data_IF_788563366091
#
_entry.id   IF_788563366091
#
_cell.length_a   1.000
_cell.length_b   1.000
_cell.length_c   1.000
_cell.angle_alpha   90.00
_cell.angle_beta   90.00
_cell.angle_gamma   90.00
#
_symmetry.space_group_name_H-M   'P 1'
#
loop_
_entity.id
_entity.type
_entity.pdbx_description
1 polymer ?
#
# COMPACT_ATOMS: atom_id res chain seq x y z
N UNK A 1 -13.85 4.11 20.21
CA UNK A 1 -12.18 4.02 19.56
C UNK A 1 -12.48 4.18 18.44
N UNK A 2 -11.56 4.60 17.78
CA UNK A 2 -10.75 4.46 16.18
C UNK A 2 -9.73 2.99 16.08
N UNK A 3 -10.11 2.38 14.98
CA UNK A 3 -9.44 1.22 14.76
C UNK A 3 -7.95 1.51 13.98
N UNK A 4 -6.42 1.27 13.59
CA UNK A 4 -5.51 1.21 12.72
C UNK A 4 -4.42 0.13 12.68
N UNK A 5 -4.35 0.11 11.54
CA UNK A 5 -3.64 -1.04 11.08
C UNK A 5 -2.24 -0.67 10.16
N UNK A 6 -1.11 -0.75 10.17
CA UNK A 6 -0.10 -0.91 9.77
C UNK A 6 0.51 -1.99 8.96
N UNK A 7 0.88 -1.71 7.69
CA UNK A 7 2.09 -2.66 7.01
C UNK A 7 3.27 -1.93 6.46
N UNK A 8 4.26 -2.56 6.22
CA UNK A 8 5.33 -2.21 5.83
C UNK A 8 5.95 -3.66 4.61
N UNK A 9 6.19 -3.18 3.64
CA UNK A 9 7.22 -4.01 2.42
C UNK A 9 8.23 -3.39 2.25
N UNK A 10 9.73 -4.03 2.40
CA UNK A 10 11.01 -3.73 1.13
C UNK A 10 11.10 -4.43 0.24
N UNK A 11 11.17 -3.65 -0.56
CA UNK A 11 11.42 -3.53 -1.67
C UNK A 11 12.72 -3.42 -2.54
N UNK A 12 13.96 -3.47 -1.43
CA UNK A 12 15.06 -3.25 -1.46
C UNK A 12 15.99 -1.77 -2.58
N UNK A 13 15.15 -0.74 -2.68
CA UNK A 13 15.16 0.42 -3.20
C UNK A 13 14.31 1.56 -2.85
N UNK A 14 14.26 2.20 -3.56
CA UNK A 14 13.74 3.64 -3.24
C UNK A 14 12.83 3.49 -4.80
N UNK A 15 13.11 3.27 -5.74
CA UNK A 15 12.77 3.11 -6.64
C UNK A 15 11.56 2.32 -6.85
N UNK A 16 12.16 0.91 -6.55
CA UNK A 16 10.92 -0.23 -6.65
C UNK A 16 9.62 0.35 -5.70
N UNK A 17 9.80 0.58 -4.30
CA UNK A 17 9.17 0.81 -3.46
C UNK A 17 8.27 2.67 -3.94
N UNK A 18 8.89 3.42 -4.99
CA UNK A 18 8.19 4.49 -4.97
C UNK A 18 7.36 4.08 -6.47
N UNK A 19 7.86 2.96 -7.02
CA UNK A 19 6.66 2.55 -8.34
C UNK A 19 5.52 1.61 -7.34
N UNK A 20 5.42 1.05 -6.89
CA UNK A 20 4.41 0.51 -6.39
C UNK A 20 3.49 1.48 -5.41
N UNK A 21 3.86 2.20 -4.32
CA UNK A 21 3.72 3.28 -4.10
C UNK A 21 2.68 4.19 -5.24
N UNK A 22 3.59 4.78 -6.29
CA UNK A 22 2.79 4.95 -7.27
C UNK A 22 1.70 4.68 -8.04
N UNK A 23 1.72 3.39 -8.25
CA UNK A 23 0.42 2.31 -8.40
C UNK A 23 -0.80 1.90 -7.53
N UNK A 24 -0.36 2.20 -6.25
CA UNK A 24 -1.50 2.00 -4.93
C UNK A 24 -2.00 3.37 -5.20
N UNK A 25 -1.34 4.47 -4.86
CA UNK A 25 -1.75 6.09 -4.74
C UNK A 25 -2.59 6.71 -5.73
N UNK A 26 -3.45 6.23 -6.72
CA UNK A 26 -4.11 6.73 -7.83
C UNK A 26 -5.40 7.08 -7.20
N UNK A 27 -6.10 6.07 -6.06
CA UNK A 27 -7.47 6.50 -5.99
C UNK A 27 -7.48 6.52 -4.55
N UNK A 28 -8.25 7.78 -4.33
CA UNK A 28 -9.13 8.11 -2.80
C UNK A 28 -9.34 6.69 -2.30
N UNK A 29 -9.59 6.79 -0.79
CA UNK A 29 -10.56 6.02 -0.29
C UNK A 29 -12.07 6.95 -0.38
N UNK A 30 -12.83 5.85 -0.68
CA UNK A 30 -14.61 5.86 -0.80
C UNK A 30 -15.02 6.89 -0.22
N UNK A 31 -14.75 6.29 0.99
CA UNK A 31 -15.30 7.07 2.53
C UNK A 31 -14.41 7.71 3.44
N UNK A 32 -13.67 8.58 3.14
CA UNK A 32 -12.77 9.57 3.79
C UNK A 32 -12.81 9.69 4.78
N UNK A 33 -13.31 9.91 5.33
CA UNK A 33 -14.63 10.41 6.61
C UNK A 33 -14.60 9.62 7.89
N UNK A 34 -14.56 8.17 7.14
CA UNK A 34 -14.72 6.77 7.50
C UNK A 34 -13.48 5.77 8.11
N UNK A 35 -12.81 5.60 6.99
CA UNK A 35 -11.15 5.37 6.87
C UNK A 35 -10.69 6.30 6.16
N UNK A 36 -8.98 6.04 6.17
CA UNK A 36 -8.12 6.54 5.98
C UNK A 36 -6.40 6.22 5.67
N UNK A 37 -6.20 6.32 4.97
CA UNK A 37 -5.22 5.57 4.32
C UNK A 37 -4.26 6.61 4.09
N UNK A 38 -2.87 6.59 4.51
CA UNK A 38 -1.40 6.96 4.07
C UNK A 38 -0.71 6.02 3.89
N UNK A 39 0.45 6.78 2.93
CA UNK A 39 1.70 5.88 2.68
C UNK A 39 3.06 7.01 2.61
N UNK A 40 3.78 6.38 2.88
CA UNK A 40 5.61 6.63 2.36
C UNK A 40 6.36 5.49 1.88
N UNK A 41 7.04 6.23 1.55
CA UNK A 41 8.49 5.76 0.93
C UNK A 41 9.93 5.78 1.81
N UNK A 42 10.62 5.35 2.45
CA UNK A 42 11.96 5.82 3.05
C UNK A 42 12.83 4.19 2.98
N UNK A 43 14.04 4.27 2.82
CA UNK A 43 14.90 3.08 3.13
C UNK A 43 14.88 2.43 1.97
N UNK A 44 13.95 1.92 0.79
CA UNK A 44 13.86 0.78 0.16
C UNK A 44 12.38 0.60 0.29
N UNK A 45 11.39 0.93 1.76
CA UNK A 45 10.29 0.64 2.32
C UNK A 45 9.45 1.47 1.75
N UNK A 46 8.06 0.42 1.26
CA UNK A 46 6.89 1.43 1.44
C UNK A 46 5.96 1.11 3.01
N UNK A 47 5.79 2.19 4.06
CA UNK A 47 5.14 2.34 5.14
C UNK A 47 3.47 2.76 4.15
N UNK A 48 2.18 1.91 5.24
CA UNK A 48 1.36 2.24 4.36
C UNK A 48 0.33 2.17 6.30
N UNK A 49 -0.05 3.31 6.63
CA UNK A 49 -1.11 3.76 7.78
C UNK A 49 -2.35 3.37 7.85
N UNK A 50 -3.23 2.83 8.10
CA UNK A 50 -4.83 3.16 7.79
C UNK A 50 -5.56 3.31 9.54
N UNK A 51 -6.74 4.27 9.07
CA UNK A 51 -7.25 4.70 10.36
C UNK A 51 -8.66 4.60 10.09
N UNK A 52 -9.21 4.18 11.12
CA UNK A 52 -10.83 4.21 10.55
C UNK A 52 -11.81 4.04 12.25
N UNK A 53 -12.72 4.80 11.79
CA UNK A 53 -14.07 4.94 13.09
C UNK A 53 -14.77 3.62 13.37
N UNK A 54 -14.70 2.35 12.58
CA UNK A 54 -15.29 1.24 13.14
C UNK A 54 -14.14 -0.46 12.07
N UNK A 55 -14.28 -1.12 12.79
CA UNK A 55 -13.28 -2.20 12.66
C UNK A 55 -13.95 -2.96 11.08
N UNK A 56 -15.09 -2.33 10.77
CA UNK A 56 -15.45 -2.75 9.48
C UNK A 56 -15.37 -2.27 8.17
N UNK A 57 -14.75 -1.19 8.10
CA UNK A 57 -14.41 -0.31 7.28
C UNK A 57 -12.61 -0.32 7.19
N UNK A 58 -11.73 -0.63 8.29
CA UNK A 58 -10.78 -1.15 8.40
C UNK A 58 -10.27 -2.29 7.40
N UNK A 59 -11.36 -3.02 7.83
CA UNK A 59 -11.49 -4.59 7.25
C UNK A 59 -11.57 -4.48 5.91
N UNK A 60 -12.63 -3.88 5.01
CA UNK A 60 -12.69 -3.78 3.91
C UNK A 60 -11.82 -3.08 3.06
N UNK A 61 -11.41 -1.66 3.58
CA UNK A 61 -10.32 -1.49 2.47
C UNK A 61 -9.37 -1.84 3.12
N UNK A 62 -8.64 -2.18 4.08
CA UNK A 62 -7.43 -2.93 4.57
C UNK A 62 -7.16 -4.38 3.51
N UNK A 63 -8.18 -5.04 3.38
CA UNK A 63 -8.36 -6.44 2.37
C UNK A 63 -8.29 -6.21 1.12
N UNK A 64 -8.87 -4.99 0.54
CA UNK A 64 -9.02 -4.73 -0.87
C UNK A 64 -7.52 -4.18 -1.23
N UNK A 65 -7.12 -3.44 -0.26
CA UNK A 65 -5.63 -3.03 -0.23
C UNK A 65 -4.25 -4.14 -0.65
N UNK A 66 -4.42 -5.11 0.21
CA UNK A 66 -3.35 -6.02 0.50
C UNK A 66 -3.34 -7.00 -1.00
N UNK A 67 -4.91 -7.04 -1.74
CA UNK A 67 -5.57 -7.50 -2.81
C UNK A 67 -4.48 -7.07 -3.74
N UNK A 68 -4.78 -5.88 -4.18
CA UNK A 68 -4.13 -4.77 -5.26
C UNK A 68 -2.76 -4.93 -4.71
N UNK A 69 -1.67 -4.54 -3.32
CA UNK A 69 -0.54 -4.55 -3.36
C UNK A 69 0.29 -5.89 -3.49
N UNK A 70 -0.59 -6.97 -3.36
CA UNK A 70 -0.02 -8.57 -3.52
C UNK A 70 0.29 -8.41 -5.06
N UNK A 71 -0.66 -7.80 -6.02
CA UNK A 71 -0.40 -7.93 -7.56
C UNK A 71 0.74 -6.81 -8.05
N UNK A 72 0.65 -5.46 -7.21
CA UNK A 72 1.52 -4.88 -7.61
C UNK A 72 3.56 -5.01 -7.24
N UNK A 73 3.46 -6.05 -6.28
CA UNK A 73 4.52 -6.84 -5.83
C UNK A 73 4.72 -7.92 -6.79
N UNK A 74 3.97 -8.49 -7.43
CA UNK A 74 4.54 -9.43 -8.11
C UNK A 74 4.70 -9.22 -9.36
N UNK A 75 3.86 -7.16 -9.72
CA UNK A 75 4.71 -7.00 -10.86
C UNK A 75 5.89 -6.48 -11.04
N UNK A 76 5.91 -5.79 -9.68
CA UNK A 76 7.39 -5.39 -9.85
C UNK A 76 8.77 -6.62 -9.20
N UNK A 77 8.32 -7.25 -9.03
CA UNK A 77 9.37 -8.95 -8.98
C UNK A 77 9.81 -9.39 -10.57
N UNK A 78 8.61 -9.35 -11.06
CA UNK A 78 9.01 -9.92 -12.55
C UNK A 78 8.84 -9.19 -13.84
N UNK A 79 8.64 -7.62 -13.20
CA UNK A 79 9.12 -7.03 -14.15
C UNK A 79 10.09 -5.66 -14.18
N UNK A 80 10.64 -5.00 -12.64
CA UNK A 80 11.34 -4.88 -11.77
C UNK A 80 12.53 -4.32 -12.71
N UNK A 81 13.28 -2.80 -12.47
CA UNK A 81 14.37 -2.72 -12.71
C UNK A 81 15.48 -3.99 -12.49
N UNK A 82 16.04 -4.04 -13.31
CA UNK A 82 16.99 -5.52 -13.37
C UNK A 82 16.63 -6.88 -14.36
N UNK A 83 15.31 -6.63 -14.75
CA UNK A 83 14.78 -7.99 -15.08
C UNK A 83 15.59 -7.86 -16.78
N UNK A 84 15.76 -8.99 -17.28
CA UNK A 84 16.69 -9.36 -18.40
C UNK A 84 15.40 -9.79 -18.88
N UNK A 85 15.50 -9.54 -20.48
CA UNK A 85 14.54 -10.36 -21.20
C UNK A 85 14.94 -11.24 -22.22
#
# INVERSE_FOLDING_TARGET
MSQYRDLEVDYGSDENASMVCAALAVDKELQPDKVKRQMSVSDGKLSVHFEAVEARFLRASFSSFVDILTLATKTIEEFGPGMEL
#
